data_IF_124727857670
#
_entry.id   IF_124727857670
#
_cell.length_a   1.000
_cell.length_b   1.000
_cell.length_c   1.000
_cell.angle_alpha   90.00
_cell.angle_beta   90.00
_cell.angle_gamma   90.00
#
_symmetry.space_group_name_H-M   'P 1'
#
loop_
_entity.id
_entity.type
_entity.pdbx_description
1 polymer ?
#
# COMPACT_ATOMS: atom_id res chain seq x y z
N UNK A 1 20.68 2.87 6.53
CA UNK A 1 21.66 1.61 5.78
C UNK A 1 20.30 1.37 4.76
N UNK A 2 19.24 0.77 4.94
CA UNK A 2 18.85 0.39 4.12
C UNK A 2 18.60 1.00 2.65
N UNK A 3 17.63 2.10 2.83
CA UNK A 3 17.82 2.92 1.93
C UNK A 3 19.03 2.96 1.17
N UNK A 4 20.40 3.19 1.28
CA UNK A 4 21.45 3.59 0.58
C UNK A 4 21.98 1.94 0.09
N UNK A 5 21.41 0.69 0.49
CA UNK A 5 21.43 -0.64 -0.24
C UNK A 5 20.51 -0.66 -1.64
N UNK A 6 19.13 0.12 -1.51
CA UNK A 6 18.40 0.17 -2.52
C UNK A 6 18.85 1.22 -3.03
N UNK A 7 19.50 2.40 -3.34
CA UNK A 7 20.29 3.49 -4.55
C UNK A 7 21.01 2.58 -4.68
N UNK A 8 22.23 1.30 -4.34
CA UNK A 8 23.42 0.75 -5.14
C UNK A 8 22.29 -0.43 -5.85
N UNK A 9 21.20 -1.14 -5.08
CA UNK A 9 20.66 -1.94 -5.95
C UNK A 9 20.15 -1.12 -7.29
N UNK A 10 19.95 -0.02 -7.60
CA UNK A 10 19.59 0.69 -8.19
C UNK A 10 17.69 1.18 -8.65
N UNK A 11 17.30 0.74 -7.44
CA UNK A 11 16.17 1.59 -6.70
C UNK A 11 15.98 2.83 -6.55
N UNK A 12 14.71 4.08 -7.23
CA UNK A 12 14.90 5.13 -7.05
C UNK A 12 14.44 5.59 -5.53
N UNK A 13 14.79 6.31 -4.91
CA UNK A 13 14.41 7.33 -3.65
C UNK A 13 14.61 8.67 -3.63
N UNK A 14 13.30 8.95 -2.86
CA UNK A 14 12.71 9.92 -2.79
C UNK A 14 12.05 10.61 -1.21
N UNK A 15 12.05 11.73 -0.86
CA UNK A 15 11.78 12.31 -0.12
C UNK A 15 10.02 12.11 0.21
N UNK A 16 9.99 12.22 1.53
CA UNK A 16 8.55 11.60 2.03
C UNK A 16 7.72 12.97 1.10
N UNK A 17 6.42 12.88 1.67
CA UNK A 17 5.38 13.61 1.08
C UNK A 17 4.98 14.31 2.15
N UNK A 18 5.83 15.10 3.56
CA UNK A 18 5.79 15.62 4.47
C UNK A 18 6.88 16.44 4.14
N UNK A 19 8.25 15.79 3.57
CA UNK A 19 9.23 16.73 3.03
C UNK A 19 8.97 17.63 2.04
N UNK A 20 8.92 19.37 2.24
CA UNK A 20 8.43 20.63 1.46
C UNK A 20 9.26 21.38 2.02
N UNK A 21 9.68 22.61 0.78
CA UNK A 21 10.04 23.91 1.03
C UNK A 21 8.99 24.38 1.84
N UNK A 22 9.96 25.67 1.56
CA UNK A 22 8.99 26.97 2.31
C UNK A 22 7.96 27.61 1.31
N UNK A 23 7.40 27.44 0.31
CA UNK A 23 6.58 27.30 -0.21
C UNK A 23 5.36 26.16 -0.28
N UNK A 24 5.80 25.18 0.42
CA UNK A 24 4.79 23.77 0.20
C UNK A 24 4.98 22.91 -0.96
N UNK A 25 6.31 23.00 -1.40
CA UNK A 25 6.47 22.17 -2.81
C UNK A 25 7.27 20.99 -2.43
N UNK A 26 6.50 19.62 -2.80
CA UNK A 26 7.87 18.48 -2.62
C UNK A 26 9.22 18.53 -3.13
N UNK A 27 9.99 18.29 -1.82
CA UNK A 27 11.59 18.12 -2.05
C UNK A 27 12.00 16.86 -3.20
N UNK A 28 12.70 17.08 -3.76
CA UNK A 28 13.09 16.19 -4.54
C UNK A 28 14.28 15.40 -4.46
N UNK A 29 15.26 15.45 -4.11
CA UNK A 29 16.59 15.51 -3.62
C UNK A 29 16.65 14.91 -2.33
N UNK A 30 17.19 13.17 -2.13
CA UNK A 30 15.98 12.46 -0.87
C UNK A 30 17.83 13.25 0.12
N UNK A 31 18.98 13.88 -0.42
CA UNK A 31 20.26 14.16 0.02
C UNK A 31 19.72 15.45 0.89
N UNK A 32 18.45 16.49 0.13
CA UNK A 32 18.51 17.60 1.01
C UNK A 32 18.28 17.71 2.44
N UNK A 33 19.47 18.28 3.40
CA UNK A 33 19.17 18.85 4.65
C UNK A 33 18.04 18.44 5.16
N UNK A 34 16.78 18.99 4.54
CA UNK A 34 15.45 19.12 5.17
C UNK A 34 15.11 18.02 5.25
N UNK A 35 15.16 16.92 4.35
CA UNK A 35 14.19 15.63 4.19
C UNK A 35 14.76 14.76 5.53
N UNK A 36 13.62 14.37 5.63
CA UNK A 36 13.47 14.03 7.28
C UNK A 36 13.07 12.34 6.67
N UNK A 37 12.56 11.35 5.61
CA UNK A 37 11.78 10.32 5.27
C UNK A 37 12.59 10.40 3.91
N UNK A 38 12.95 8.76 3.65
CA UNK A 38 13.60 8.43 2.44
C UNK A 38 12.28 7.29 2.04
N UNK A 39 11.56 7.54 0.81
CA UNK A 39 10.51 6.69 -0.12
C UNK A 39 11.57 6.01 -0.67
N UNK A 40 11.39 4.62 -0.74
CA UNK A 40 12.01 4.09 -1.19
C UNK A 40 10.80 3.32 -2.83
N UNK A 41 10.92 3.93 -4.42
CA UNK A 41 10.31 3.23 -4.92
C UNK A 41 10.38 2.13 -5.57
N UNK A 42 9.82 0.66 -5.62
CA UNK A 42 9.99 -0.28 -6.36
C UNK A 42 9.00 -1.28 -6.68
N UNK A 43 9.49 -1.05 -8.30
CA UNK A 43 8.59 -1.49 -9.38
C UNK A 43 7.56 -2.93 -9.56
N UNK A 44 6.37 -3.42 -8.90
CA UNK A 44 5.94 -5.05 -8.68
C UNK A 44 5.22 -5.21 -9.57
N UNK A 45 4.88 -6.34 -10.24
CA UNK A 45 4.60 -6.97 -10.91
C UNK A 45 3.70 -8.62 -9.97
N UNK A 46 2.33 -8.48 -10.12
CA UNK A 46 1.69 -10.07 -9.52
C UNK A 46 1.88 -11.23 -10.65
N UNK A 47 1.59 -12.32 -10.16
CA UNK A 47 1.81 -13.20 -10.78
C UNK A 47 -0.04 -13.51 -11.63
N UNK A 48 -0.96 -13.02 -10.74
CA UNK A 48 -1.79 -13.34 -11.20
C UNK A 48 -2.45 -12.60 -12.65
N UNK A 49 -1.36 -11.23 -12.43
CA UNK A 49 -2.15 -10.08 -13.60
C UNK A 49 -1.96 -10.48 -14.56
N UNK A 50 -0.53 -11.24 -15.16
CA UNK A 50 -0.58 -11.87 -16.61
C UNK A 50 -1.11 -12.89 -17.02
N UNK A 51 -2.34 -13.54 -15.91
CA UNK A 51 -3.38 -15.09 -16.53
C UNK A 51 -4.07 -14.52 -17.51
N UNK A 52 -4.35 -15.08 -18.48
CA UNK A 52 -5.49 -15.00 -19.76
C UNK A 52 -6.68 -14.16 -19.36
N UNK A 53 -6.88 -13.14 -19.51
CA UNK A 53 -8.11 -12.54 -19.75
C UNK A 53 -7.75 -11.52 -17.99
N UNK A 54 -7.13 -11.51 -17.19
CA UNK A 54 -6.92 -11.23 -15.87
C UNK A 54 -7.65 -9.35 -16.19
N UNK A 55 -6.29 -9.28 -17.92
CA UNK A 55 -6.41 -7.72 -18.44
C UNK A 55 -7.77 -7.28 -18.91
N UNK A 56 -8.81 -7.86 -19.03
CA UNK A 56 -10.10 -7.68 -19.43
C UNK A 56 -10.95 -7.16 -18.60
N UNK A 57 -10.33 -7.51 -17.28
CA UNK A 57 -11.39 -7.49 -15.67
C UNK A 57 -10.42 -5.89 -14.79
N UNK A 58 -11.40 -4.76 -14.95
CA UNK A 58 -10.58 -3.49 -14.78
C UNK A 58 -11.53 -3.97 -12.39
N UNK A 59 -10.23 -4.62 -12.11
CA UNK A 59 -10.38 -4.69 -10.66
C UNK A 59 -10.93 -3.89 -9.80
N UNK A 60 -10.25 -2.58 -10.20
CA UNK A 60 -10.61 -1.03 -9.31
C UNK A 60 -11.94 -0.72 -9.90
N UNK A 61 -13.23 -1.56 -10.45
CA UNK A 61 -15.01 -1.75 -10.66
C UNK A 61 -15.22 -2.59 -10.19
N UNK A 62 -14.93 -3.62 -9.49
CA UNK A 62 -15.45 -4.58 -8.61
C UNK A 62 -17.26 -3.73 -7.60
N UNK A 63 -18.14 -3.62 -7.88
CA UNK A 63 -18.70 -3.56 -6.77
C UNK A 63 -18.95 -4.09 -5.48
N UNK A 64 -19.28 -3.48 -4.70
CA UNK A 64 -19.68 -3.58 -3.34
C UNK A 64 -20.23 -4.59 -3.18
N UNK A 65 -20.93 -5.38 -4.08
CA UNK A 65 -22.04 -6.36 -4.08
C UNK A 65 -21.47 -7.67 -4.38
N UNK A 66 -20.51 -7.63 -5.51
CA UNK A 66 -19.44 -8.36 -6.01
C UNK A 66 -18.13 -9.18 -5.04
N UNK A 67 -18.19 -8.04 -4.49
CA UNK A 67 -16.89 -8.32 -2.79
C UNK A 67 -17.92 -8.80 -1.95
N UNK A 68 -19.04 -8.49 -1.75
CA UNK A 68 -19.56 -9.21 -0.54
C UNK A 68 -19.81 -10.50 -0.86
N UNK A 69 -20.33 -10.99 -1.90
CA UNK A 69 -20.77 -12.29 -2.51
C UNK A 69 -19.83 -12.84 -2.34
N UNK A 70 -18.56 -12.93 -3.01
CA UNK A 70 -16.83 -13.22 -3.05
C UNK A 70 -16.54 -13.79 -2.17
N UNK A 71 -16.59 -13.14 -0.95
CA UNK A 71 -16.34 -12.60 0.94
C UNK A 71 -16.93 -14.04 1.55
N UNK A 72 -18.74 -13.47 1.08
CA UNK A 72 -19.68 -14.65 1.64
C UNK A 72 -19.49 -16.24 1.08
N UNK A 73 -18.73 -16.43 -0.19
CA UNK A 73 -18.53 -18.03 -0.33
C UNK A 73 -17.17 -18.84 -0.19
N UNK A 74 -16.11 -17.53 0.42
CA UNK A 74 -15.26 -17.98 0.80
C UNK A 74 -15.53 -18.65 2.77
N UNK A 75 -16.43 -17.59 3.18
CA UNK A 75 -16.86 -17.83 4.51
C UNK A 75 -17.47 -19.42 4.56
N UNK A 76 -18.54 -19.10 3.78
CA UNK A 76 -19.42 -20.79 3.59
C UNK A 76 -18.46 -21.85 3.21
N UNK A 77 -17.94 -21.55 2.20
CA UNK A 77 -16.86 -23.36 2.05
C UNK A 77 -15.54 -23.19 2.01
N UNK A 78 -14.78 -22.29 2.37
CA UNK A 78 -13.35 -22.24 3.02
C UNK A 78 -13.26 -21.57 4.33
N UNK A 79 -13.80 -21.19 5.11
CA UNK A 79 -13.60 -20.91 6.06
C UNK A 79 -14.26 -21.47 6.98
N UNK A 80 -13.48 -22.24 8.48
CA UNK A 80 -14.39 -22.42 9.72
C UNK A 80 -14.66 -21.43 10.59
N UNK A 81 -13.75 -20.57 10.77
CA UNK A 81 -14.10 -19.62 11.76
C UNK A 81 -14.57 -18.17 10.92
N UNK A 82 -13.86 -17.38 10.64
CA UNK A 82 -14.35 -15.89 10.55
C UNK A 82 -13.49 -15.47 9.18
N UNK A 83 -13.91 -15.07 8.20
CA UNK A 83 -13.33 -14.46 7.07
C UNK A 83 -13.42 -12.92 7.32
N UNK A 84 -11.68 -12.21 7.80
CA UNK A 84 -11.41 -11.09 7.82
C UNK A 84 -11.55 -10.33 6.53
N UNK A 85 -12.67 -9.52 5.69
CA UNK A 85 -12.46 -8.99 4.67
C UNK A 85 -12.81 -7.09 4.74
N UNK A 86 -12.04 -6.29 3.95
CA UNK A 86 -13.24 -5.20 4.01
C UNK A 86 -13.72 -4.77 2.63
N UNK A 87 -15.04 -4.23 2.72
CA UNK A 87 -15.70 -4.10 1.65
C UNK A 87 -15.51 -3.06 1.39
N UNK A 88 -14.77 -2.71 0.08
CA UNK A 88 -15.04 -1.34 -0.42
C UNK A 88 -16.19 -0.52 -1.08
N UNK A 89 -16.74 0.41 -0.65
CA UNK A 89 -17.98 0.74 -1.21
C UNK A 89 -17.75 2.55 -1.59
N UNK A 90 -18.91 2.90 -3.14
CA UNK A 90 -19.13 3.76 -3.35
C UNK A 90 -20.20 4.78 -2.31
N UNK A 91 -20.32 5.57 -2.64
CA UNK A 91 -21.75 6.24 -2.23
C UNK A 91 -23.15 5.96 -2.52
N UNK A 92 -22.93 5.52 -4.09
CA UNK A 92 -24.08 5.18 -4.86
C UNK A 92 -24.24 3.23 -4.79
N UNK A 93 -23.37 2.69 -4.19
CA UNK A 93 -23.65 1.49 -3.67
C UNK A 93 -24.12 1.17 -2.24
N UNK A 94 -23.94 2.32 -1.58
CA UNK A 94 -24.43 2.00 -0.05
C UNK A 94 -25.68 1.23 -0.29
N UNK A 95 -26.91 1.45 -0.45
CA UNK A 95 -28.62 1.23 -0.55
C UNK A 95 -28.48 -0.41 -0.56
N UNK A 96 -27.76 -0.65 -1.92
CA UNK A 96 -27.79 -2.19 -2.79
C UNK A 96 -27.19 -3.29 -2.01
N UNK A 97 -25.99 -2.35 -1.28
CA UNK A 97 -25.07 -3.09 -0.29
C UNK A 97 -25.66 -3.56 1.26
N UNK A 98 -26.32 -2.93 1.93
CA UNK A 98 -27.36 -2.74 3.26
C UNK A 98 -28.31 -3.37 2.98
N UNK A 99 -29.12 -3.45 1.57
CA UNK A 99 -30.34 -4.87 1.02
C UNK A 99 -29.07 -5.65 1.36
N UNK A 100 -28.13 -6.00 0.71
CA UNK A 100 -27.91 -7.32 0.32
C UNK A 100 -27.47 -8.05 2.01
N UNK A 101 -26.90 -7.07 2.81
CA UNK A 101 -26.72 -7.76 4.22
C UNK A 101 -27.89 -7.59 4.57
N UNK A 102 -28.97 -7.27 4.94
CA UNK A 102 -30.23 -7.33 5.44
C UNK A 102 -30.36 -8.66 5.07
N UNK A 103 -30.65 -9.53 3.83
CA UNK A 103 -30.94 -10.57 2.97
C UNK A 103 -30.46 -11.58 3.73
N UNK A 104 -28.67 -11.16 3.60
CA UNK A 104 -28.15 -12.48 4.35
C UNK A 104 -28.78 -12.75 5.30
N UNK A 105 -28.66 -11.76 6.40
CA UNK A 105 -28.96 -12.03 8.02
C UNK A 105 -30.43 -12.63 8.22
N UNK A 106 -31.11 -11.75 7.36
CA UNK A 106 -32.58 -12.79 7.36
C UNK A 106 -32.78 -14.31 6.95
N UNK A 107 -32.25 -14.37 5.85
CA UNK A 107 -31.81 -15.63 5.48
C UNK A 107 -31.22 -16.61 5.96
N UNK A 108 -30.24 -16.35 7.02
CA UNK A 108 -29.57 -17.21 7.59
C UNK A 108 -28.15 -17.80 6.58
N UNK A 109 -28.04 -16.82 6.11
CA UNK A 109 -27.12 -17.26 4.78
C UNK A 109 -25.49 -17.65 5.56
N UNK A 110 -25.22 -17.29 6.90
CA UNK A 110 -23.73 -17.41 7.40
C UNK A 110 -23.05 -15.89 7.89
N UNK A 111 -22.47 -16.19 8.97
CA UNK A 111 -21.79 -15.02 9.37
C UNK A 111 -20.33 -14.97 8.86
N UNK A 112 -20.48 -13.32 9.36
CA UNK A 112 -19.00 -13.32 8.38
C UNK A 112 -18.67 -11.78 9.53
N UNK A 113 -17.03 -11.53 9.37
CA UNK A 113 -16.83 -10.25 9.78
C UNK A 113 -16.17 -9.07 8.79
N UNK A 114 -16.97 -7.90 8.06
CA UNK A 114 -16.56 -7.50 7.20
C UNK A 114 -16.29 -6.07 8.02
N UNK A 115 -15.27 -5.75 7.23
CA UNK A 115 -15.65 -3.46 7.35
C UNK A 115 -15.37 -3.22 6.00
N UNK A 116 -16.33 -2.16 6.45
CA UNK A 116 -16.81 -1.65 5.38
C UNK A 116 -15.81 -0.27 5.22
N UNK A 117 -15.56 -0.09 4.18
CA UNK A 117 -14.63 1.10 3.89
C UNK A 117 -15.01 2.46 2.85
N UNK A 118 -15.09 3.45 2.90
CA UNK A 118 -15.35 4.20 1.71
C UNK A 118 -14.49 4.40 0.49
N UNK A 119 -14.81 3.81 -0.51
CA UNK A 119 -13.52 4.01 -1.40
C UNK A 119 -13.30 5.50 -2.29
N UNK A 120 -12.20 5.78 -2.68
CA UNK A 120 -11.83 7.11 -3.08
C UNK A 120 -11.39 6.92 -4.28
N UNK A 121 -12.15 6.99 -5.25
CA UNK A 121 -11.73 6.57 -6.68
C UNK A 121 -10.01 7.78 -7.19
N UNK A 122 -10.49 8.71 -6.49
CA UNK A 122 -9.11 10.01 -7.01
C UNK A 122 -8.10 9.87 -6.63
N UNK A 123 -6.99 9.20 -6.96
CA UNK A 123 -5.87 9.35 -7.17
C UNK A 123 -4.85 10.82 -7.03
N UNK A 124 -5.93 11.41 -7.70
CA UNK A 124 -5.03 12.65 -7.75
C UNK A 124 -5.15 13.42 -6.43
N UNK A 125 -5.74 12.90 -5.34
CA UNK A 125 -5.44 13.69 -3.89
C UNK A 125 -4.22 13.85 -2.88
N UNK A 126 -3.18 12.51 -3.22
CA UNK A 126 -2.31 12.19 -2.16
C UNK A 126 -0.76 12.15 -3.15
N UNK A 127 -0.27 12.84 -3.23
CA UNK A 127 1.51 12.46 -3.94
C UNK A 127 2.16 11.81 -3.20
N UNK A 128 2.34 10.75 -4.10
CA UNK A 128 3.98 9.36 -2.94
C UNK A 128 2.84 8.15 -2.25
N UNK A 129 2.14 8.29 -2.71
CA UNK A 129 1.18 6.81 -2.53
C UNK A 129 1.75 5.24 -2.12
N UNK A 130 1.77 5.23 -1.33
CA UNK A 130 2.26 3.68 -0.64
C UNK A 130 2.37 2.34 -1.77
N UNK A 131 1.28 2.75 -2.46
CA UNK A 131 0.72 1.86 -3.63
C UNK A 131 0.70 2.66 -5.26
N UNK A 132 1.04 2.98 -6.61
CA UNK A 132 0.85 3.93 -7.39
C UNK A 132 0.54 2.73 -8.50
N UNK A 133 -0.41 2.80 -8.85
CA UNK A 133 -0.86 2.12 -9.88
C UNK A 133 -0.35 2.02 -11.31
N UNK A 134 0.75 1.72 -12.37
CA UNK A 134 1.05 2.00 -13.30
C UNK A 134 0.89 0.72 -14.35
N UNK A 135 1.01 1.44 -15.65
CA UNK A 135 0.48 0.30 -16.80
C UNK A 135 1.99 -0.32 -17.10
N UNK A 136 1.90 -1.11 -18.34
CA UNK A 136 3.09 -2.38 -18.22
C UNK A 136 4.35 -1.67 -18.68
N UNK A 137 4.39 -0.79 -19.80
CA UNK A 137 4.85 0.09 -20.27
C UNK A 137 6.03 0.74 -19.42
N UNK A 138 4.92 1.05 -18.71
CA UNK A 138 5.67 1.82 -17.51
C UNK A 138 6.64 1.07 -16.31
N UNK A 139 5.97 0.36 -16.07
CA UNK A 139 6.50 -1.15 -15.13
C UNK A 139 7.93 -1.74 -16.03
N UNK A 140 7.88 -2.09 -17.31
CA UNK A 140 8.71 -2.61 -17.83
C UNK A 140 10.17 -1.60 -18.39
N UNK A 141 9.55 -0.55 -18.19
CA UNK A 141 10.57 0.75 -18.35
C UNK A 141 11.33 0.88 -16.79
N UNK A 142 10.43 0.96 -15.71
CA UNK A 142 11.23 1.16 -14.68
C UNK A 142 11.99 -0.19 -13.95
N UNK A 143 11.49 -1.41 -14.05
CA UNK A 143 12.07 -2.34 -13.85
C UNK A 143 13.40 -2.63 -15.04
N UNK A 144 13.82 -2.03 -15.71
CA UNK A 144 15.18 -1.87 -16.68
C UNK A 144 15.89 -0.72 -16.53
N UNK A 145 15.88 0.47 -15.72
CA UNK A 145 16.00 1.56 -15.49
C UNK A 145 16.82 0.99 -14.04
N UNK A 146 15.94 0.35 -13.47
CA UNK A 146 16.44 -0.40 -12.05
C UNK A 146 17.62 -0.95 -12.92
N UNK A 147 17.79 -2.07 -13.64
CA UNK A 147 19.32 -2.81 -13.78
C UNK A 147 20.28 -1.94 -14.03
N UNK A 148 19.36 -0.79 -15.36
CA UNK A 148 20.90 0.22 -15.62
C UNK A 148 21.72 0.85 -14.14
N UNK A 149 20.71 0.93 -13.56
CA UNK A 149 21.11 1.73 -12.63
C UNK A 149 21.88 1.08 -11.31
N UNK A 150 22.34 0.07 -10.74
CA UNK A 150 22.43 -1.02 -10.01
C UNK A 150 23.69 -1.19 -10.45
N UNK A 151 24.33 -1.13 -9.10
CA UNK A 151 26.12 -1.23 -9.09
C UNK A 151 26.19 -3.08 -8.40
N UNK A 152 25.43 -2.97 -8.09
CA UNK A 152 25.32 -4.59 -7.29
C UNK A 152 24.14 -5.64 -7.34
N UNK A 153 24.11 -6.75 -7.93
CA UNK A 153 23.41 -7.52 -7.81
C UNK A 153 23.08 -8.55 -6.55
N UNK A 154 24.12 -8.26 -5.63
CA UNK A 154 23.89 -8.89 -4.21
C UNK A 154 23.52 -7.64 -3.21
N UNK A 155 22.20 -7.59 -2.84
CA UNK A 155 21.58 -6.88 -2.15
C UNK A 155 22.10 -6.90 -0.51
N UNK A 156 22.37 -8.14 -0.27
CA UNK A 156 22.95 -8.83 1.46
C UNK A 156 24.29 -7.71 1.51
N UNK A 157 24.98 -8.07 0.56
CA UNK A 157 26.48 -7.30 0.26
C UNK A 157 26.25 -5.72 0.58
N UNK A 158 25.31 -5.20 0.10
CA UNK A 158 24.79 -4.00 -0.37
C UNK A 158 24.49 -3.16 1.18
N UNK A 159 23.83 -3.99 1.93
CA UNK A 159 23.32 -3.52 3.16
C UNK A 159 24.15 -3.62 4.10
N UNK A 160 24.95 -4.56 4.01
CA UNK A 160 26.13 -5.31 5.01
C UNK A 160 26.99 -3.96 5.13
N UNK A 161 27.67 -2.99 4.08
CA UNK A 161 28.79 -2.04 3.75
C UNK A 161 27.69 -0.61 4.67
N UNK A 162 26.80 -0.40 4.55
CA UNK A 162 25.97 0.36 5.39
C UNK A 162 25.46 -0.06 6.67
N UNK A 163 25.28 -1.55 7.32
CA UNK A 163 24.95 -1.79 8.32
C UNK A 163 25.91 -1.16 9.34
N UNK A 164 26.17 -0.22 10.11
CA UNK A 164 27.09 -0.20 11.25
C UNK A 164 26.87 -0.64 12.63
N UNK A 165 25.97 -1.78 12.86
CA UNK A 165 25.35 -2.48 13.94
C UNK A 165 24.20 -1.58 14.62
N UNK A 166 23.93 -1.88 15.83
CA UNK A 166 23.28 -1.17 16.91
C UNK A 166 22.99 0.37 16.41
N UNK A 167 22.34 1.37 15.48
CA UNK A 167 21.96 2.23 15.65
C UNK A 167 20.72 2.61 16.16
N UNK A 168 20.37 3.80 16.67
CA UNK A 168 18.87 3.91 17.49
C UNK A 168 18.21 4.59 16.67
N UNK A 169 17.29 3.53 15.93
CA UNK A 169 15.80 3.76 14.90
C UNK A 169 15.08 4.82 15.80
N UNK A 170 15.25 5.93 14.89
CA UNK A 170 14.84 7.19 15.18
C UNK A 170 13.94 7.40 14.30
N UNK A 171 12.77 6.69 14.16
CA UNK A 171 11.60 7.65 13.39
C UNK A 171 10.53 6.81 13.93
N UNK A 172 9.73 7.92 13.65
CA UNK A 172 8.08 7.71 14.16
C UNK A 172 7.65 6.38 13.23
N UNK A 173 6.86 4.58 13.69
CA UNK A 173 6.60 3.78 13.25
C UNK A 173 4.74 4.28 12.47
N UNK A 174 4.63 3.57 11.35
CA UNK A 174 3.58 4.54 10.76
C UNK A 174 2.14 4.09 11.39
N UNK A 175 2.29 3.44 12.59
CA UNK A 175 1.19 3.18 12.96
C UNK A 175 1.01 4.45 14.47
N UNK A 176 2.35 5.05 14.77
CA UNK A 176 3.12 6.01 15.77
C UNK A 176 2.15 7.21 15.16
N UNK A 177 1.19 7.52 14.71
CA UNK A 177 -0.13 8.73 14.72
C UNK A 177 -0.10 9.02 16.55
N UNK A 178 0.97 10.29 16.56
CA UNK A 178 1.21 10.76 18.36
C UNK A 178 -0.20 10.80 18.85
N UNK A 179 -1.48 10.01 18.27
CA UNK A 179 -2.60 10.27 18.91
C UNK A 179 -2.95 9.53 20.13
N UNK A 180 -2.38 8.20 20.60
CA UNK A 180 -1.90 7.27 21.53
C UNK A 180 -1.29 7.39 22.59
N UNK A 181 -0.21 8.24 22.65
CA UNK A 181 0.78 8.83 23.31
C UNK A 181 -0.06 9.18 24.56
N UNK A 182 -0.48 8.68 25.86
CA UNK A 182 -0.48 9.04 27.20
C UNK A 182 0.28 10.35 27.58
N UNK A 183 -0.09 11.48 28.17
CA UNK A 183 0.81 12.84 28.68
C UNK A 183 1.60 11.39 29.94
N UNK A 184 2.93 11.92 29.92
CA UNK A 184 3.61 11.47 31.04
C UNK A 184 3.25 12.57 32.31
N UNK A 185 2.83 11.81 33.35
CA UNK A 185 2.79 12.87 34.38
C UNK A 185 4.08 13.32 35.22
N UNK A 186 4.13 14.33 35.12
CA UNK A 186 5.70 14.67 36.16
C UNK A 186 5.74 14.42 37.98
N UNK A 187 6.38 13.51 38.28
CA UNK A 187 6.30 13.51 39.86
C UNK A 187 7.26 14.32 40.40
#
# INVERSE_FOLDING_TARGET
PVALACIEYGYNVVPSQSDKDENGNLLNDPFDPRCTEWLVEIPVSVPWADLPGADEIEISKFSALAQMDFYMQVQKFYTRHNTSATVELRENEIEALGTRIYEAIKEDQGYISAALLARFDDLQTFPRLPFEPIDKQTYERLTREVKTRRKTDDFFAALSRYDLGEMAEAGPAGCDSDKCLMPDQPS
#
